data_IF_071518071489
#
_entry.id   IF_071518071489
#
_cell.length_a   1.000
_cell.length_b   1.000
_cell.length_c   1.000
_cell.angle_alpha   90.00
_cell.angle_beta   90.00
_cell.angle_gamma   90.00
#
_symmetry.space_group_name_H-M   'P 1'
#
loop_
_entity.id
_entity.type
_entity.pdbx_description
1 polymer ?
#
# COMPACT_ATOMS: atom_id res chain seq x y z
N UNK A 1 -29.63 8.43 -4.45
CA UNK A 1 -28.70 8.63 -4.84
C UNK A 1 -27.62 8.02 -5.95
N UNK A 2 -27.72 8.00 -7.57
CA UNK A 2 -26.97 7.08 -8.38
C UNK A 2 -25.53 7.44 -7.94
N UNK A 3 -24.81 6.14 -7.78
CA UNK A 3 -23.63 5.80 -7.44
C UNK A 3 -22.93 6.77 -9.37
N UNK A 4 -21.89 7.72 -8.75
CA UNK A 4 -21.19 7.82 -9.95
C UNK A 4 -20.02 6.81 -9.89
N UNK A 5 -20.41 6.08 -10.98
CA UNK A 5 -19.28 5.20 -11.50
C UNK A 5 -17.69 5.60 -12.11
N UNK A 6 -17.19 6.70 -10.89
CA UNK A 6 -16.30 6.99 -11.25
C UNK A 6 -15.21 5.88 -11.80
N UNK A 7 -14.75 6.07 -13.10
CA UNK A 7 -14.11 4.99 -13.68
C UNK A 7 -13.04 5.77 -13.73
N UNK A 8 -12.49 5.18 -12.28
CA UNK A 8 -10.51 5.47 -12.00
C UNK A 8 -9.89 4.74 -12.93
N UNK A 9 -8.69 5.73 -13.28
CA UNK A 9 -8.15 5.47 -14.40
C UNK A 9 -6.66 5.32 -13.68
N UNK A 10 -5.82 4.23 -13.85
CA UNK A 10 -4.28 4.24 -13.71
C UNK A 10 -3.57 5.54 -14.08
N UNK A 11 -4.13 6.40 -14.61
CA UNK A 11 -3.42 7.69 -14.71
C UNK A 11 -2.79 7.53 -16.09
N UNK A 12 -1.48 8.37 -16.13
CA UNK A 12 -0.53 8.60 -17.63
C UNK A 12 0.13 7.66 -17.17
N UNK A 13 0.70 7.06 -18.17
CA UNK A 13 1.68 6.00 -18.70
C UNK A 13 3.13 6.67 -18.83
N UNK A 14 4.52 6.31 -18.32
CA UNK A 14 5.15 6.57 -17.67
C UNK A 14 6.25 5.67 -18.13
N UNK A 15 7.34 6.03 -18.81
CA UNK A 15 8.92 5.46 -18.41
C UNK A 15 9.57 5.56 -17.27
N UNK A 16 9.61 3.86 -16.82
CA UNK A 16 10.19 4.04 -15.28
C UNK A 16 11.29 4.93 -15.11
N UNK A 17 12.30 5.80 -15.48
CA UNK A 17 13.48 6.57 -15.64
C UNK A 17 12.73 7.82 -15.47
N UNK A 18 11.27 8.46 -15.54
CA UNK A 18 11.17 10.01 -15.84
C UNK A 18 10.13 9.91 -14.82
N UNK A 19 9.50 8.69 -14.33
CA UNK A 19 8.57 8.99 -12.85
C UNK A 19 8.60 10.00 -12.24
N UNK A 20 9.77 10.70 -11.80
CA UNK A 20 10.05 11.53 -11.04
C UNK A 20 10.17 13.07 -11.62
N UNK A 21 10.14 13.08 -12.80
CA UNK A 21 10.37 14.32 -13.95
C UNK A 21 8.57 14.15 -13.86
N UNK A 22 7.97 13.53 -14.10
CA UNK A 22 6.36 13.72 -14.65
C UNK A 22 5.74 13.99 -13.30
N UNK A 23 6.24 13.58 -12.32
CA UNK A 23 5.12 13.49 -11.09
C UNK A 23 6.00 15.55 -10.82
N UNK A 24 6.90 15.83 -10.81
CA UNK A 24 6.99 17.40 -10.55
C UNK A 24 6.82 18.05 -12.04
N UNK A 25 6.01 17.39 -13.03
CA UNK A 25 5.24 18.21 -13.92
C UNK A 25 4.04 18.32 -13.76
N UNK A 26 3.25 17.09 -13.02
CA UNK A 26 1.98 17.49 -12.31
C UNK A 26 1.88 18.18 -11.17
N UNK A 27 2.68 18.11 -10.74
CA UNK A 27 3.23 19.40 -9.39
C UNK A 27 2.74 20.78 -9.74
N UNK A 28 3.63 20.94 -10.94
CA UNK A 28 3.88 22.32 -11.34
C UNK A 28 3.04 22.73 -12.12
N UNK A 29 1.99 21.87 -12.97
CA UNK A 29 0.67 22.45 -13.46
C UNK A 29 -0.44 22.75 -12.65
N UNK A 30 -0.14 22.69 -11.42
CA UNK A 30 -1.69 22.36 -10.22
C UNK A 30 -1.24 23.97 -9.57
N UNK A 31 -0.82 24.96 -10.23
CA UNK A 31 -0.88 25.92 -9.88
C UNK A 31 -1.86 26.85 -8.63
N UNK A 32 -1.26 26.50 -7.33
CA UNK A 32 -2.10 27.55 -6.38
C UNK A 32 -3.15 26.80 -5.67
N UNK A 33 -3.79 26.09 -5.63
CA UNK A 33 -5.32 25.82 -5.37
C UNK A 33 -4.94 24.34 -4.58
N UNK A 34 -3.88 23.64 -5.23
CA UNK A 34 -3.26 21.92 -4.58
C UNK A 34 -2.18 22.11 -3.69
N UNK A 35 -2.26 21.53 -2.52
CA UNK A 35 -0.83 21.09 -1.82
C UNK A 35 -0.89 19.81 -1.73
N UNK A 36 0.34 19.61 -2.30
CA UNK A 36 0.94 18.12 -2.22
C UNK A 36 1.07 17.87 -0.32
N UNK A 37 0.51 16.90 0.17
CA UNK A 37 0.94 16.33 1.70
C UNK A 37 0.84 14.92 1.55
N UNK A 38 1.46 14.61 2.54
CA UNK A 38 2.31 12.62 2.30
C UNK A 38 2.93 12.63 3.86
N UNK A 39 2.35 12.03 4.35
CA UNK A 39 2.67 11.28 5.65
C UNK A 39 3.32 10.20 5.62
N UNK A 40 3.15 9.64 4.78
CA UNK A 40 3.49 7.88 4.59
C UNK A 40 3.54 7.59 3.61
N UNK A 41 4.66 6.65 3.48
CA UNK A 41 4.71 5.81 1.94
C UNK A 41 3.87 4.61 2.30
N UNK A 42 2.93 4.64 1.11
CA UNK A 42 2.14 3.18 1.35
C UNK A 42 1.84 2.39 0.19
N UNK A 43 2.69 1.26 0.36
CA UNK A 43 3.08 0.21 -0.94
C UNK A 43 2.35 -0.69 -0.79
N UNK A 44 0.87 -1.18 -1.80
CA UNK A 44 0.39 -1.84 -1.74
C UNK A 44 0.54 -3.05 -2.81
N UNK A 45 0.88 -4.27 -2.60
CA UNK A 45 1.32 -5.24 -3.14
C UNK A 45 0.34 -6.55 -3.68
N UNK A 46 -0.03 -7.22 -4.73
CA UNK A 46 -1.21 -8.26 -5.02
C UNK A 46 -0.98 -8.71 -6.50
N UNK A 47 -1.10 -9.74 -6.56
CA UNK A 47 -0.83 -11.08 -7.40
C UNK A 47 -2.02 -11.14 -7.88
N UNK A 48 -3.39 -10.63 -7.17
CA UNK A 48 -4.57 -10.63 -7.84
C UNK A 48 -4.85 -10.37 -9.34
N UNK A 49 -5.42 -10.75 -10.31
CA UNK A 49 -5.63 -10.29 -11.73
C UNK A 49 -6.70 -9.16 -11.58
N UNK A 50 -6.54 -8.16 -12.24
CA UNK A 50 -7.36 -6.56 -11.80
C UNK A 50 -6.98 -5.86 -10.47
N UNK A 51 -5.84 -6.33 -9.57
CA UNK A 51 -5.46 -5.93 -8.45
C UNK A 51 -5.47 -4.12 -8.75
N UNK A 52 -4.77 -3.55 -10.11
CA UNK A 52 -4.62 -2.35 -10.00
C UNK A 52 -5.39 -1.49 -9.90
N UNK A 53 -6.14 -1.99 -10.85
CA UNK A 53 -7.72 -1.18 -10.70
C UNK A 53 -8.28 -0.67 -9.76
N UNK A 54 -8.29 -1.86 -8.99
CA UNK A 54 -9.07 -2.18 -7.77
C UNK A 54 -8.50 -2.03 -6.51
N UNK A 55 -7.03 -1.78 -6.36
CA UNK A 55 -6.32 -1.08 -5.52
C UNK A 55 -6.30 0.40 -5.51
N UNK A 56 -6.27 0.92 -6.86
CA UNK A 56 -6.16 2.53 -6.86
C UNK A 56 -7.40 3.05 -6.79
N UNK A 57 -8.92 1.85 -6.45
CA UNK A 57 -10.06 2.98 -6.21
C UNK A 57 -9.97 2.84 -4.77
N UNK A 58 -9.07 2.01 -4.09
CA UNK A 58 -9.16 1.56 -2.76
C UNK A 58 -8.23 2.56 -2.16
N UNK A 59 -6.75 3.14 -2.75
CA UNK A 59 -6.31 4.10 -2.33
C UNK A 59 -6.89 5.51 -2.45
N UNK A 60 -7.71 5.64 -3.76
CA UNK A 60 -8.81 6.75 -3.56
C UNK A 60 -9.64 7.22 -2.61
N UNK A 61 -10.12 5.99 -2.09
CA UNK A 61 -10.91 5.98 -0.69
C UNK A 61 -9.86 6.30 0.47
N UNK A 62 -8.45 5.56 0.43
CA UNK A 62 -7.69 6.06 1.73
C UNK A 62 -7.43 7.43 1.95
N UNK A 63 -6.94 8.26 0.53
CA UNK A 63 -6.80 9.18 0.49
C UNK A 63 -7.58 10.38 0.82
N UNK A 64 -9.02 10.27 0.55
CA UNK A 64 -9.89 10.97 1.51
C UNK A 64 -9.77 11.77 2.73
N UNK A 65 -9.35 10.45 3.38
CA UNK A 65 -8.59 10.93 4.95
C UNK A 65 -7.27 10.91 5.73
N UNK A 66 -6.22 10.44 4.88
CA UNK A 66 -4.86 9.93 5.38
C UNK A 66 -4.10 10.17 4.10
N UNK A 67 -3.36 11.53 3.56
CA UNK A 67 -2.01 11.69 2.71
C UNK A 67 -1.20 10.84 2.79
N UNK A 68 -0.92 10.31 1.49
CA UNK A 68 -0.20 9.27 1.58
C UNK A 68 0.43 9.71 -0.21
N UNK A 69 1.63 9.53 -0.02
CA UNK A 69 2.69 8.54 -1.25
C UNK A 69 2.18 7.20 -1.72
N UNK A 70 1.55 7.03 -2.47
CA UNK A 70 0.90 5.71 -2.37
C UNK A 70 1.51 4.53 -3.63
N UNK A 71 2.10 3.61 -3.53
CA UNK A 71 2.71 3.02 -4.37
C UNK A 71 2.06 1.60 -4.49
N UNK A 72 1.29 1.57 -5.64
CA UNK A 72 0.08 0.56 -6.00
C UNK A 72 1.38 -0.83 -6.79
N UNK A 73 0.89 -1.66 -6.58
CA UNK A 73 1.80 -3.06 -7.33
C UNK A 73 1.07 -4.05 -7.79
N UNK A 74 0.59 -4.36 -9.14
CA UNK A 74 0.06 -5.81 -9.46
C UNK A 74 1.15 -6.10 -10.13
N UNK A 75 1.20 -8.13 -9.55
CA UNK A 75 2.46 -8.81 -9.97
C UNK A 75 1.57 -9.97 -10.79
N UNK A 76 2.21 -10.60 -12.07
CA UNK A 76 1.89 -11.48 -12.48
C UNK A 76 3.33 -12.09 -12.26
N UNK A 77 3.24 -13.47 -11.20
CA UNK A 77 4.50 -14.02 -11.45
C UNK A 77 4.48 -15.05 -12.20
N UNK A 78 3.45 -15.38 -12.70
CA UNK A 78 3.36 -16.64 -14.02
C UNK A 78 3.76 -16.18 -15.44
N UNK A 79 3.95 -15.03 -15.31
CA UNK A 79 4.31 -14.83 -16.82
C UNK A 79 5.86 -14.77 -16.91
N UNK A 80 5.71 -15.23 -18.27
CA UNK A 80 7.56 -15.83 -18.68
C UNK A 80 8.37 -15.22 -19.09
N UNK A 81 7.94 -13.79 -19.59
CA UNK A 81 8.22 -12.58 -19.49
C UNK A 81 8.61 -11.38 -18.23
N UNK A 82 9.94 -11.14 -18.16
CA UNK A 82 9.91 -9.81 -17.41
C UNK A 82 9.52 -8.38 -18.19
N UNK A 83 8.89 -8.22 -17.66
CA UNK A 83 8.08 -6.78 -18.19
C UNK A 83 7.32 -6.17 -16.84
N UNK A 84 7.67 -4.62 -16.97
CA UNK A 84 7.36 -3.56 -16.27
C UNK A 84 6.38 -2.12 -17.09
N UNK A 85 5.49 -1.63 -16.42
CA UNK A 85 4.85 -0.63 -16.52
C UNK A 85 4.93 0.40 -15.29
N UNK A 86 4.53 1.47 -15.70
CA UNK A 86 4.20 2.11 -14.66
C UNK A 86 3.17 3.34 -14.87
N UNK A 87 2.43 4.03 -13.96
CA UNK A 87 1.52 5.05 -14.55
C UNK A 87 2.15 5.77 -13.06
N UNK A 88 1.32 7.29 -13.41
CA UNK A 88 1.32 8.03 -12.35
C UNK A 88 -0.40 8.94 -12.05
N UNK A 89 -0.61 9.30 -11.21
CA UNK A 89 -2.23 10.14 -10.78
C UNK A 89 -2.17 11.32 -9.84
N UNK A 90 -2.70 11.59 -9.60
CA UNK A 90 -2.84 12.72 -8.40
C UNK A 90 -4.27 12.03 -8.04
N UNK A 91 -4.57 11.52 -6.46
CA UNK A 91 -5.80 11.76 -5.62
C UNK A 91 -6.24 13.13 -4.97
N UNK A 92 -7.19 13.93 -5.16
CA UNK A 92 -7.43 15.17 -5.18
C UNK A 92 -8.71 15.18 -4.42
N UNK A 93 -8.43 15.79 -2.99
CA UNK A 93 -9.61 16.32 -2.41
C UNK A 93 -9.99 17.47 -1.52
N UNK A 94 -10.83 18.05 -1.57
CA UNK A 94 -10.88 19.32 -1.01
C UNK A 94 -11.35 18.79 0.79
N UNK A 95 -10.45 19.61 1.34
CA UNK A 95 -9.75 19.65 2.77
C UNK A 95 -11.85 20.25 3.45
N UNK A 96 -12.25 19.46 4.68
CA UNK A 96 -12.76 19.63 5.42
C UNK A 96 -13.17 21.25 5.66
N UNK A 97 -12.05 21.89 6.07
CA UNK A 97 -11.96 23.15 5.99
C UNK A 97 -12.15 24.30 5.28
N UNK A 98 -12.53 23.83 3.34
CA UNK A 98 -12.62 24.96 2.79
C UNK A 98 -11.88 25.45 1.54
N UNK A 99 -11.63 25.73 0.67
CA UNK A 99 -10.79 26.18 -0.56
C UNK A 99 -9.70 25.41 -0.78
N UNK A 100 -8.79 24.96 -0.08
CA UNK A 100 -7.81 23.95 -0.47
C UNK A 100 -7.85 22.49 -1.11
N UNK A 101 -7.16 22.66 -1.73
CA UNK A 101 -7.19 20.60 -2.42
C UNK A 101 -6.04 20.44 -1.44
N UNK A 102 -6.32 19.20 -1.49
CA UNK A 102 -4.94 18.21 -0.42
C UNK A 102 -5.00 16.80 -1.50
N UNK A 103 -3.91 16.55 -2.20
CA UNK A 103 -3.51 15.90 -2.94
C UNK A 103 -2.33 14.88 -2.79
N UNK A 104 -2.68 13.57 -2.87
CA UNK A 104 -1.76 12.37 -2.92
C UNK A 104 -1.85 11.81 -4.19
N UNK A 105 -0.07 11.49 -4.25
CA UNK A 105 0.29 11.20 -5.51
C UNK A 105 -0.29 9.72 -5.45
N UNK A 106 -0.21 8.87 -6.64
CA UNK A 106 -0.14 7.38 -6.69
C UNK A 106 0.85 6.94 -7.78
N UNK A 107 2.14 6.20 -7.71
CA UNK A 107 3.06 5.43 -8.79
C UNK A 107 2.20 3.92 -8.73
N UNK A 108 1.66 3.84 -9.93
CA UNK A 108 1.13 2.37 -10.16
C UNK A 108 1.76 1.50 -11.19
N UNK A 109 2.27 -0.01 -10.71
CA UNK A 109 3.01 -0.43 -11.19
C UNK A 109 2.50 -2.06 -11.53
N UNK A 110 2.70 -2.60 -13.18
CA UNK A 110 2.52 -3.97 -13.30
C UNK A 110 3.62 -4.65 -13.56
N UNK A 111 3.91 -5.75 -12.86
CA UNK A 111 5.61 -6.34 -12.97
C UNK A 111 4.65 -7.81 -13.36
N UNK A 112 5.43 -8.26 -14.80
CA UNK A 112 5.17 -9.65 -15.17
C UNK A 112 6.54 -10.06 -14.80
N UNK A 113 6.89 -11.23 -14.76
CA UNK A 113 7.86 -12.29 -14.69
C UNK A 113 8.11 -12.61 -12.74
N UNK A 114 9.14 -13.23 -12.92
CA UNK A 114 9.43 -13.81 -10.86
C UNK A 114 9.70 -12.51 -10.23
N UNK A 115 8.81 -12.11 -9.57
CA UNK A 115 8.09 -10.71 -9.14
C UNK A 115 9.01 -10.56 -8.22
N UNK A 116 9.24 -11.44 -7.22
CA UNK A 116 10.08 -10.77 -6.35
C UNK A 116 11.44 -10.20 -5.98
N UNK A 117 12.21 -10.73 -7.56
CA UNK A 117 13.30 -9.45 -7.54
C UNK A 117 13.15 -8.38 -7.86
N UNK A 118 12.45 -7.99 -8.55
CA UNK A 118 12.51 -6.42 -9.16
C UNK A 118 11.47 -5.71 -8.21
N UNK A 119 10.77 -6.36 -7.24
CA UNK A 119 9.80 -5.71 -6.83
C UNK A 119 11.05 -4.67 -5.47
N UNK A 120 11.50 -4.79 -4.62
CA UNK A 120 12.17 -3.96 -3.60
C UNK A 120 13.17 -2.93 -4.35
N UNK A 121 13.57 -3.55 -5.28
CA UNK A 121 13.95 -2.26 -6.49
C UNK A 121 13.24 -0.71 -6.79
N UNK A 122 12.23 -1.67 -7.09
CA UNK A 122 11.29 -0.02 -7.50
C UNK A 122 10.38 0.08 -6.50
N UNK A 123 10.19 -0.28 -5.13
CA UNK A 123 9.77 0.43 -4.35
C UNK A 123 10.69 1.84 -3.85
N UNK A 124 11.69 0.89 -3.35
CA UNK A 124 12.63 2.22 -3.14
C UNK A 124 13.39 3.23 -3.55
N UNK A 125 13.00 2.85 -4.97
CA UNK A 125 13.49 3.82 -5.77
C UNK A 125 12.16 4.97 -5.99
N UNK A 126 11.40 4.64 -5.34
CA UNK A 126 9.92 5.99 -5.62
C UNK A 126 9.43 6.02 -3.47
N UNK A 127 10.09 5.82 -2.48
CA UNK A 127 10.05 5.83 -1.24
C UNK A 127 10.54 7.87 -1.01
N UNK A 128 9.79 8.57 -0.10
CA UNK A 128 10.13 9.55 0.25
C UNK A 128 10.42 9.28 1.44
N UNK A 129 12.10 10.00 1.35
CA UNK A 129 13.14 9.25 2.30
C UNK A 129 12.92 9.67 3.68
N UNK A 130 12.02 10.58 3.99
CA UNK A 130 11.35 11.14 5.60
C UNK A 130 10.40 10.44 5.73
N UNK A 131 9.63 9.95 5.35
CA UNK A 131 7.99 9.10 5.05
C UNK A 131 8.41 7.05 5.70
N UNK A 132 7.66 7.04 6.86
CA UNK A 132 7.42 5.79 7.09
C UNK A 132 7.26 5.28 6.43
N UNK A 133 7.48 3.92 5.82
CA UNK A 133 7.29 2.76 4.86
C UNK A 133 6.30 2.01 5.45
N UNK A 134 5.09 1.80 5.31
CA UNK A 134 3.64 0.76 5.45
C UNK A 134 3.58 0.24 4.33
N UNK A 135 4.07 -1.40 3.89
CA UNK A 135 3.75 -2.04 2.83
C UNK A 135 2.30 -2.93 3.41
N UNK A 136 1.77 -3.21 2.75
CA UNK A 136 0.16 -4.05 2.60
C UNK A 136 0.39 -4.87 1.45
N UNK A 137 0.46 -6.13 1.81
CA UNK A 137 0.76 -7.10 1.23
C UNK A 137 -0.39 -8.22 1.31
N UNK A 138 -1.26 -8.03 -0.12
CA UNK A 138 -2.73 -8.69 -0.41
C UNK A 138 -2.35 -9.75 -0.90
N UNK A 139 -1.01 -11.25 -0.94
CA UNK A 139 -1.03 -11.84 -1.29
C UNK A 139 -0.55 -12.96 -0.31
N UNK A 140 -0.51 -14.64 -0.83
CA UNK A 140 0.33 -15.31 0.26
C UNK A 140 2.16 -14.90 0.06
N UNK A 141 2.74 -14.82 1.08
CA UNK A 141 3.85 -14.39 1.18
C UNK A 141 4.81 -15.72 0.55
N UNK A 142 5.80 -15.44 -0.32
CA UNK A 142 6.78 -16.09 -0.74
C UNK A 142 8.09 -16.13 -0.31
N UNK A 143 8.48 -17.47 -0.85
CA UNK A 143 10.38 -17.82 -1.08
C UNK A 143 10.58 -17.30 -1.97
N UNK A 144 11.87 -17.00 -1.94
CA UNK A 144 12.81 -16.29 -1.04
C UNK A 144 12.06 -14.77 -0.39
N UNK A 145 12.40 -14.36 0.52
CA UNK A 145 11.64 -13.75 1.22
C UNK A 145 13.28 -12.62 0.83
N UNK A 146 13.07 -11.07 0.00
CA UNK A 146 14.32 -10.29 -0.26
C UNK A 146 14.24 -9.85 1.00
N UNK A 147 15.36 -10.10 2.01
CA UNK A 147 15.84 -9.39 3.71
C UNK A 147 16.06 -7.84 3.23
N UNK A 148 16.62 -7.43 2.53
CA UNK A 148 16.28 -5.94 1.90
C UNK A 148 15.21 -5.19 1.96
N UNK A 149 13.86 -6.02 1.62
CA UNK A 149 12.72 -5.66 1.51
C UNK A 149 12.19 -5.04 3.05
N UNK A 150 12.23 -6.39 3.80
CA UNK A 150 11.98 -5.89 5.20
C UNK A 150 12.98 -5.17 6.41
N UNK A 151 13.89 -5.06 5.86
CA UNK A 151 14.93 -4.06 6.51
C UNK A 151 14.36 -2.61 6.28
N UNK A 152 13.57 -1.84 5.38
CA UNK A 152 13.31 -0.64 5.47
C UNK A 152 11.90 -0.65 5.52
N UNK A 153 10.98 -1.55 5.84
CA UNK A 153 9.32 -1.71 6.04
C UNK A 153 9.23 -1.52 7.90
N UNK A 154 8.47 -0.26 8.16
CA UNK A 154 8.44 0.17 9.48
C UNK A 154 7.03 -0.68 9.88
N UNK A 155 5.86 -0.63 8.84
CA UNK A 155 4.94 -1.61 8.83
C UNK A 155 4.39 -2.44 8.10
N UNK A 156 3.84 -3.96 8.11
CA UNK A 156 3.23 -4.62 7.30
C UNK A 156 1.91 -4.90 7.58
N UNK A 157 0.79 -5.04 6.83
CA UNK A 157 -0.07 -5.10 6.87
C UNK A 157 -0.60 -6.51 6.02
N UNK A 158 -1.21 -7.16 6.72
CA UNK A 158 -1.65 -8.13 6.00
C UNK A 158 -3.11 -9.25 6.30
N UNK A 159 -3.69 -9.56 5.69
CA UNK A 159 -4.53 -10.59 5.91
C UNK A 159 -4.63 -12.19 6.22
N UNK A 160 -4.75 -12.52 7.68
CA UNK A 160 -4.02 -13.96 7.56
C UNK A 160 -5.69 -14.84 7.49
N UNK A 161 -6.81 -14.23 7.67
CA UNK A 161 -8.21 -14.65 7.04
C UNK A 161 -8.15 -15.79 5.58
N UNK A 162 -7.42 -15.08 4.45
CA UNK A 162 -7.24 -15.44 3.53
C UNK A 162 -6.33 -16.60 2.98
N UNK A 163 -5.21 -16.66 3.87
CA UNK A 163 -4.26 -17.91 4.15
C UNK A 163 -4.76 -19.20 3.82
N UNK A 164 -4.15 -19.96 3.18
CA UNK A 164 -4.42 -21.57 3.10
C UNK A 164 -4.05 -22.18 3.94
N UNK A 165 -2.85 -21.89 3.97
CA UNK A 165 -1.84 -22.17 4.98
C UNK A 165 -1.26 -21.65 6.13
N UNK A 166 -1.62 -21.54 7.36
CA UNK A 166 -1.58 -20.19 8.34
C UNK A 166 -0.06 -20.88 8.49
N UNK A 167 -0.34 -21.71 9.11
CA UNK A 167 1.42 -22.13 9.93
C UNK A 167 2.47 -21.81 9.06
N UNK A 168 2.84 -22.05 7.92
CA UNK A 168 3.64 -21.78 6.86
C UNK A 168 3.82 -20.31 6.62
N UNK A 169 2.13 -19.50 6.43
CA UNK A 169 2.64 -17.96 6.30
C UNK A 169 2.69 -17.44 7.44
N UNK A 170 2.66 -17.69 8.41
CA UNK A 170 3.05 -17.23 9.96
C UNK A 170 4.31 -17.19 9.96
N UNK A 171 5.15 -18.22 10.09
CA UNK A 171 6.74 -18.76 10.08
C UNK A 171 7.48 -17.80 8.73
N UNK A 172 7.17 -17.48 7.99
CA UNK A 172 7.19 -16.11 6.78
C UNK A 172 7.51 -15.00 7.58
N UNK A 173 5.98 -14.50 8.15
CA UNK A 173 5.59 -13.24 9.34
C UNK A 173 7.04 -13.32 10.49
N UNK A 174 7.09 -14.61 11.10
CA UNK A 174 7.81 -14.26 12.30
C UNK A 174 9.50 -14.07 11.16
N UNK A 175 9.99 -14.58 10.23
CA UNK A 175 11.25 -14.50 9.56
C UNK A 175 11.42 -13.25 9.29
N UNK A 176 10.23 -12.68 8.72
CA UNK A 176 10.43 -11.20 8.07
C UNK A 176 10.84 -10.79 9.27
N UNK A 177 9.96 -10.57 10.29
CA UNK A 177 10.50 -9.92 11.84
C UNK A 177 11.71 -9.94 12.38
N UNK A 178 12.17 -11.06 12.18
CA UNK A 178 14.20 -11.04 12.83
C UNK A 178 14.86 -11.00 11.62
N UNK A 179 14.50 -10.90 10.05
CA UNK A 179 15.63 -9.98 9.35
C UNK A 179 15.21 -8.69 9.09
N UNK A 180 14.79 -7.97 9.67
CA UNK A 180 14.27 -6.87 10.00
C UNK A 180 15.23 -5.63 10.87
N UNK A 181 15.98 -4.78 10.01
CA UNK A 181 16.98 -3.89 10.81
C UNK A 181 16.50 -3.42 12.07
N UNK A 182 14.90 -2.96 11.70
CA UNK A 182 14.73 -2.28 13.10
C UNK A 182 13.48 -3.12 13.11
N UNK A 183 12.17 -2.42 14.82
CA UNK A 183 10.73 -3.32 14.86
C UNK A 183 10.06 -3.28 13.76
N UNK A 184 9.61 -4.33 13.20
CA UNK A 184 8.12 -3.97 12.20
C UNK A 184 7.47 -4.31 13.08
N UNK A 185 6.32 -3.57 12.77
CA UNK A 185 4.65 -3.56 13.16
C UNK A 185 4.40 -4.36 12.73
N UNK A 186 3.82 -5.59 12.89
CA UNK A 186 2.66 -6.24 11.83
C UNK A 186 1.27 -5.80 12.21
N UNK A 187 0.80 -6.09 11.30
CA UNK A 187 -0.91 -5.37 11.58
C UNK A 187 -1.85 -6.55 10.56
N UNK A 188 -1.85 -7.26 11.43
CA UNK A 188 -3.29 -8.21 10.61
C UNK A 188 -4.58 -7.76 10.27
N UNK A 189 -5.25 -7.89 9.34
CA UNK A 189 -6.68 -7.04 9.19
C UNK A 189 -7.58 -8.44 9.68
N UNK A 190 -7.25 -9.50 9.89
CA UNK A 190 -8.20 -10.51 10.35
C UNK A 190 -7.91 -10.31 12.18
N UNK A 191 -6.82 -10.02 12.50
CA UNK A 191 -6.82 -9.90 14.02
C UNK A 191 -7.82 -8.77 14.34
N UNK A 192 -7.68 -7.37 13.56
CA UNK A 192 -8.45 -6.06 13.61
C UNK A 192 -10.36 -6.39 13.33
N UNK A 193 -10.86 -7.42 12.65
CA UNK A 193 -11.95 -7.75 12.66
C UNK A 193 -12.55 -8.24 13.87
N UNK A 194 -11.62 -8.91 14.82
CA UNK A 194 -12.04 -9.87 15.98
C UNK A 194 -11.69 -8.73 16.79
N UNK A 195 -11.74 -7.86 17.10
CA UNK A 195 -11.47 -6.00 17.75
C UNK A 195 -13.04 -6.45 18.67
N UNK A 196 -14.10 -6.57 18.18
CA UNK A 196 -15.44 -6.71 19.43
C UNK A 196 -15.39 -7.85 19.92
N UNK A 197 -15.48 -8.88 19.65
CA UNK A 197 -15.13 -10.21 20.55
C UNK A 197 -13.73 -10.42 21.19
N UNK A 198 -12.84 -9.68 21.09
CA UNK A 198 -11.79 -9.61 22.07
C UNK A 198 -11.84 -8.74 23.33
N UNK A 199 -12.73 -7.56 23.01
CA UNK A 199 -13.51 -6.40 23.66
C UNK A 199 -14.66 -7.04 24.51
N UNK A 200 -15.47 -8.36 24.30
CA UNK A 200 -16.34 -8.98 24.77
C UNK A 200 -15.49 -9.70 25.50
N UNK A 201 -14.70 -10.69 25.38
CA UNK A 201 -13.78 -11.35 26.04
C UNK A 201 -13.59 -10.61 27.16
N UNK A 202 -12.75 -9.47 26.89
CA UNK A 202 -11.84 -8.72 28.18
C UNK A 202 -12.99 -8.45 29.46
N UNK A 203 -13.85 -7.81 28.48
CA UNK A 203 -15.14 -8.12 29.41
C UNK A 203 -15.63 -8.85 30.89
N UNK A 204 -15.02 -9.62 30.64
CA UNK A 204 -15.56 -10.58 31.69
C UNK A 204 -14.41 -10.86 32.49
N UNK A 205 -13.48 -10.12 32.30
CA UNK A 205 -12.38 -10.41 33.23
C UNK A 205 -12.21 -8.88 34.05
N UNK A 206 -13.28 -7.53 33.30
CA UNK A 206 -13.04 -6.66 33.95
C UNK A 206 -13.69 -6.66 35.23
N UNK A 207 -12.91 -5.73 36.45
CA UNK A 207 -13.58 -5.26 37.78
C UNK A 207 -15.63 -5.02 37.65
N UNK A 208 -15.99 -5.71 38.27
CA UNK A 208 -17.65 -5.12 38.60
C UNK A 208 -17.67 -3.60 38.70
N UNK A 209 -16.73 -3.03 39.69
CA UNK A 209 -16.79 -1.51 39.74
C UNK A 209 -16.15 -0.60 38.09
N UNK A 210 -15.92 -1.04 36.93
CA UNK A 210 -15.42 -0.65 35.94
C UNK A 210 -16.33 -0.20 34.99
N UNK A 211 -17.82 -0.36 34.87
CA UNK A 211 -18.69 0.23 34.23
C UNK A 211 -19.31 1.15 34.41
#
# INVERSE_FOLDING_TARGET
MPAVSETYSLGLPVELGRIDKELKKLWAQSEGAMTRASLVNLAVYSEEPGSLEKNTQLIARITENHACRAIVIGADCAAQKDHVEAWISAHCHVSRAGSKQICSEQISFRLEGPCTKLLPSIVFSHLDSDLPFYLWWQSDFHEPMDPQLWAWVDRVIYDSQTWKDFSGQMRLVECAQQEAKQRIVLCDLNWTRLDKIRLALAQFFDHPASH
#
